data_IF_595159545420
#
_entry.id   IF_595159545420
#
_cell.length_a   1.000
_cell.length_b   1.000
_cell.length_c   1.000
_cell.angle_alpha   90.00
_cell.angle_beta   90.00
_cell.angle_gamma   90.00
#
_symmetry.space_group_name_H-M   'P 1'
#
loop_
_entity.id
_entity.type
_entity.pdbx_description
1 polymer ?
#
# COMPACT_ATOMS: atom_id res chain seq x y z
N UNK A 1 -0.55 21.15 23.16
CA UNK A 1 1.01 21.71 22.68
C UNK A 1 1.15 19.70 22.13
N UNK A 2 0.34 19.74 20.68
CA UNK A 2 0.06 18.21 20.14
C UNK A 2 1.64 17.42 19.78
N UNK A 3 1.02 16.26 20.23
CA UNK A 3 2.29 15.30 19.78
C UNK A 3 2.98 15.00 18.91
N UNK A 4 2.72 15.44 17.78
CA UNK A 4 2.69 15.78 15.81
C UNK A 4 3.91 16.45 15.94
N UNK A 5 4.44 17.17 16.61
CA UNK A 5 4.96 18.65 16.56
C UNK A 5 6.45 18.24 16.75
N UNK A 6 7.14 17.03 17.69
CA UNK A 6 8.55 17.09 17.92
C UNK A 6 9.04 15.90 17.26
N UNK A 7 8.34 15.02 17.09
CA UNK A 7 8.63 13.25 15.82
C UNK A 7 8.07 13.75 14.25
N UNK A 8 7.04 14.40 14.48
CA UNK A 8 5.94 14.40 13.21
C UNK A 8 6.71 14.94 12.18
N UNK A 9 6.67 15.89 11.96
CA UNK A 9 7.75 16.65 10.60
C UNK A 9 8.88 16.09 10.10
N UNK A 10 9.44 14.89 11.23
CA UNK A 10 10.54 13.90 10.58
C UNK A 10 9.97 12.84 9.80
N UNK A 11 8.95 12.70 10.09
CA UNK A 11 7.85 11.52 9.28
C UNK A 11 7.14 11.63 8.14
N UNK A 12 7.14 13.02 7.46
CA UNK A 12 6.47 14.05 6.56
C UNK A 12 7.22 13.90 5.28
N UNK A 13 6.56 13.62 4.20
CA UNK A 13 7.54 13.57 3.23
C UNK A 13 6.37 13.79 1.98
N UNK A 14 6.61 14.11 0.97
CA UNK A 14 5.86 14.77 -0.27
C UNK A 14 6.52 14.40 -1.72
N UNK A 15 5.63 14.05 -2.40
CA UNK A 15 5.83 14.08 -4.22
C UNK A 15 5.19 14.93 -4.53
N UNK A 16 6.13 16.57 -5.53
CA UNK A 16 5.22 17.16 -6.17
C UNK A 16 5.16 16.55 -7.41
N UNK A 17 4.07 16.99 -8.19
CA UNK A 17 3.53 16.94 -9.63
C UNK A 17 3.61 18.11 -10.03
N UNK A 18 3.65 18.50 -11.46
CA UNK A 18 3.55 20.31 -11.64
C UNK A 18 1.88 20.88 -11.41
N UNK A 19 1.48 20.18 -10.88
CA UNK A 19 -0.18 20.82 -10.99
C UNK A 19 -0.66 20.49 -9.34
N UNK A 20 -0.35 19.54 -8.77
CA UNK A 20 -0.58 18.92 -7.47
C UNK A 20 0.32 18.23 -6.63
N UNK A 21 -0.02 17.96 -5.12
CA UNK A 21 1.28 17.46 -4.43
C UNK A 21 0.25 16.31 -3.10
N UNK A 22 0.78 15.41 -3.59
CA UNK A 22 0.66 14.17 -2.50
C UNK A 22 1.41 14.48 -0.98
N UNK A 23 1.13 14.18 0.49
CA UNK A 23 1.76 14.22 1.33
C UNK A 23 1.37 12.88 1.98
N UNK A 24 2.68 12.48 2.37
CA UNK A 24 2.72 10.99 3.37
C UNK A 24 3.30 11.45 4.51
N UNK A 25 2.76 10.37 5.44
CA UNK A 25 3.27 10.13 6.95
C UNK A 25 3.44 8.99 7.26
N UNK A 26 4.84 8.74 7.31
CA UNK A 26 5.12 7.45 8.08
C UNK A 26 5.44 7.13 9.65
N UNK A 27 5.05 5.98 9.81
CA UNK A 27 4.41 5.70 11.16
C UNK A 27 6.50 5.59 11.71
N UNK A 28 7.52 5.34 11.08
CA UNK A 28 8.80 5.53 11.91
C UNK A 28 9.62 6.15 10.59
N UNK A 29 11.04 6.81 10.98
CA UNK A 29 11.79 7.23 10.12
C UNK A 29 12.53 6.31 9.32
N UNK A 30 12.74 5.41 9.69
CA UNK A 30 13.07 3.96 8.97
C UNK A 30 12.32 3.74 7.70
N UNK A 31 10.85 3.79 7.84
CA UNK A 31 10.18 3.79 6.72
C UNK A 31 9.73 4.66 5.65
N UNK A 32 9.64 5.84 6.60
CA UNK A 32 10.14 7.32 5.28
C UNK A 32 11.51 6.88 4.47
N UNK A 33 12.48 6.21 4.91
CA UNK A 33 13.59 6.51 4.65
C UNK A 33 13.53 5.16 3.42
N UNK A 34 12.82 3.94 3.40
CA UNK A 34 12.05 2.88 2.56
C UNK A 34 11.63 3.58 1.17
N UNK A 35 10.55 4.19 1.74
CA UNK A 35 9.46 5.05 0.84
C UNK A 35 10.69 5.75 0.29
N UNK A 36 11.03 6.29 0.53
CA UNK A 36 11.72 7.59 -0.75
C UNK A 36 12.50 6.80 -1.46
N UNK A 37 13.41 5.70 -0.85
CA UNK A 37 13.97 4.88 -1.60
C UNK A 37 13.28 4.15 -3.10
N UNK A 38 12.21 3.74 -2.66
CA UNK A 38 11.26 3.48 -3.39
C UNK A 38 10.30 4.24 -4.48
N UNK A 39 9.74 5.02 -3.97
CA UNK A 39 9.19 6.22 -4.71
C UNK A 39 10.86 6.51 -5.43
N UNK A 40 11.83 6.96 -5.10
CA UNK A 40 13.05 8.06 -5.78
C UNK A 40 13.40 6.65 -7.62
N UNK A 41 13.80 5.45 -6.97
CA UNK A 41 13.70 4.24 -7.77
C UNK A 41 12.42 4.57 -9.20
N UNK A 42 11.20 4.96 -8.53
CA UNK A 42 10.57 4.89 -9.64
C UNK A 42 9.73 6.32 -10.48
N UNK A 43 10.71 7.31 -10.18
CA UNK A 43 10.56 8.34 -10.05
C UNK A 43 9.90 8.67 -11.78
N UNK A 44 10.91 8.08 -12.71
CA UNK A 44 10.61 8.10 -14.04
C UNK A 44 9.12 7.63 -14.14
N UNK A 45 8.74 6.65 -13.91
CA UNK A 45 7.63 6.02 -14.35
C UNK A 45 6.52 6.02 -13.48
N UNK A 46 6.56 7.09 -12.29
CA UNK A 46 5.43 7.31 -11.57
C UNK A 46 3.79 8.26 -12.75
N UNK A 47 3.04 7.68 -13.04
CA UNK A 47 2.23 8.47 -13.73
C UNK A 47 1.80 10.09 -13.21
N UNK A 48 1.77 11.09 -14.63
CA UNK A 48 1.01 12.04 -14.08
C UNK A 48 -0.70 11.47 -13.52
N UNK A 49 -1.10 12.74 -12.01
CA UNK A 49 -2.03 12.43 -11.85
C UNK A 49 -2.61 11.44 -10.99
N UNK A 50 -3.05 11.11 -9.85
CA UNK A 50 -2.51 10.58 -8.54
C UNK A 50 -3.72 9.57 -8.10
N UNK A 51 -4.73 9.19 -9.41
CA UNK A 51 -5.83 8.93 -9.42
C UNK A 51 -5.70 7.01 -9.74
N UNK A 52 -4.08 6.80 -10.44
CA UNK A 52 -3.52 5.58 -10.42
C UNK A 52 -3.65 5.11 -9.19
N UNK A 53 -3.43 5.72 -7.84
CA UNK A 53 -3.21 5.15 -6.46
C UNK A 53 -4.63 4.66 -6.03
N UNK A 54 -5.64 5.29 -6.43
CA UNK A 54 -6.76 5.11 -6.11
C UNK A 54 -7.09 3.59 -6.98
N UNK A 55 -6.64 3.64 -8.04
CA UNK A 55 -6.99 2.68 -9.05
C UNK A 55 -5.91 1.25 -8.61
N UNK A 56 -4.94 1.07 -8.09
CA UNK A 56 -3.85 0.46 -7.46
C UNK A 56 -4.58 -0.10 -6.37
N UNK A 57 -5.11 0.20 -5.32
CA UNK A 57 -5.71 0.49 -4.23
C UNK A 57 -7.21 -0.91 -4.51
N UNK A 58 -7.91 -0.17 -5.15
CA UNK A 58 -9.33 -0.56 -5.58
C UNK A 58 -8.70 -2.14 -6.01
N UNK A 59 -7.89 -1.94 -6.69
CA UNK A 59 -7.66 -3.39 -8.19
C UNK A 59 -6.86 -4.54 -6.80
N UNK A 60 -5.85 -3.87 -5.78
CA UNK A 60 -5.65 -4.72 -4.46
C UNK A 60 -6.31 -5.09 -3.25
N UNK A 61 -7.97 -4.07 -3.13
CA UNK A 61 -8.42 -5.07 -2.58
C UNK A 61 -10.07 -6.44 -3.34
N UNK A 62 -9.96 -5.74 -4.59
CA UNK A 62 -10.65 -6.76 -5.23
C UNK A 62 -9.78 -8.47 -5.31
N UNK A 63 -8.67 -8.19 -5.30
CA UNK A 63 -7.74 -9.35 -5.38
C UNK A 63 -7.34 -10.30 -3.82
N UNK A 64 -7.76 -9.42 -3.03
CA UNK A 64 -7.62 -10.15 -1.82
C UNK A 64 -9.14 -10.16 -1.22
N UNK A 65 -10.55 -9.79 -1.93
CA UNK A 65 -11.57 -10.59 -1.73
C UNK A 65 -11.44 -11.52 -2.69
N UNK A 66 -10.93 -11.60 -3.53
CA UNK A 66 -11.08 -13.11 -4.72
C UNK A 66 -10.20 -14.40 -3.69
N UNK A 67 -8.94 -13.86 -2.82
CA UNK A 67 -8.44 -14.75 -2.16
C UNK A 67 -9.58 -15.16 -0.89
N UNK A 68 -9.87 -14.32 -0.45
CA UNK A 68 -11.03 -14.98 0.58
C UNK A 68 -12.45 -15.87 0.70
N UNK A 69 -12.52 -15.88 -1.16
CA UNK A 69 -14.10 -16.45 -1.73
C UNK A 69 -13.44 -17.75 -2.33
N UNK A 70 -12.38 -18.36 -1.58
CA UNK A 70 -11.70 -19.62 -2.03
C UNK A 70 -12.83 -20.57 -0.98
N UNK A 71 -13.51 -21.83 -1.48
CA UNK A 71 -14.44 -22.28 -0.02
C UNK A 71 -13.38 -23.72 0.24
N UNK A 72 -13.32 -24.01 1.25
CA UNK A 72 -12.54 -24.98 1.56
C UNK A 72 -13.72 -26.15 1.55
N UNK A 73 -13.45 -26.98 0.54
CA UNK A 73 -14.59 -27.95 0.02
C UNK A 73 -13.64 -28.87 -1.01
N UNK A 74 -12.65 -29.99 -0.68
CA UNK A 74 -12.48 -30.98 -0.96
C UNK A 74 -11.56 -32.06 -0.21
N UNK A 75 -12.46 -32.34 1.14
CA UNK A 75 -12.44 -33.86 1.97
C UNK A 75 -12.37 -34.79 1.32
N UNK A 76 -11.76 -35.57 0.49
CA UNK A 76 -12.10 -36.41 -0.69
C UNK A 76 -12.89 -37.96 0.49
N UNK A 77 -14.16 -38.14 -0.19
CA UNK A 77 -14.33 -39.65 0.09
C UNK A 77 -13.01 -40.93 0.68
N UNK A 78 -13.07 -41.14 1.71
CA UNK A 78 -12.83 -42.43 1.81
C UNK A 78 -13.44 -43.40 2.41
N UNK A 79 -14.20 -44.11 1.48
CA UNK A 79 -15.32 -45.45 2.40
C UNK A 79 -13.85 -46.44 2.82
N UNK A 80 -14.34 -46.59 4.33
CA UNK A 80 -13.36 -47.91 4.27
C UNK A 80 -13.87 -49.36 4.67
N UNK A 81 -13.83 -50.22 4.13
CA UNK A 81 -13.87 -51.32 4.26
C UNK A 81 -13.11 -52.70 5.57
N UNK A 82 -14.33 -52.85 6.67
CA UNK A 82 -13.85 -54.14 7.19
C UNK A 82 -15.44 -54.51 7.60
#
# INVERSE_FOLDING_TARGET
>A
MSMIGLFGVKRLFRLVFPMEDILFLADADKEKMKWLEVLRALVEYIPPHPLWAELLWQRQENLNETHRAQPQGAASSSSCPA
#
